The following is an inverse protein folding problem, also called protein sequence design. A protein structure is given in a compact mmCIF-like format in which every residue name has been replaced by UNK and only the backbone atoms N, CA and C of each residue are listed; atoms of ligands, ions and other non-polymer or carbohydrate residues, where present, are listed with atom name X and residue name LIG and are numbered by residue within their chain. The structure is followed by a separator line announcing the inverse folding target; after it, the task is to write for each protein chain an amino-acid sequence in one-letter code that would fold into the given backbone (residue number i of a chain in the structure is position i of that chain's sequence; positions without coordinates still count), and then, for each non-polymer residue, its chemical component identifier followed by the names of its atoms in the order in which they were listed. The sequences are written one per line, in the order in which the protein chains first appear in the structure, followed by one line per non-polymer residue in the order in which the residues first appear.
data_IF_532235249013
#
_entry.id   IF_532235249013
#
_cell.length_a   1.000
_cell.length_b   1.000
_cell.length_c   1.000
_cell.angle_alpha   90.00
_cell.angle_beta   90.00
_cell.angle_gamma   90.00
#
_symmetry.space_group_name_H-M   'P 1'
#
loop_
_entity.id
_entity.type
_entity.pdbx_description
1 polymer ?
#
# COMPACT_ATOMS: atom_id res chain seq x y z
N UNK A 1 -30.30 -11.72 -0.88
CA UNK A 1 -28.75 -10.91 -0.58
C UNK A 1 -27.77 -11.15 -1.53
N UNK A 2 -27.10 -10.38 -1.58
CA UNK A 2 -25.71 -10.37 -2.65
C UNK A 2 -24.41 -9.91 -1.65
N UNK A 3 -23.38 -10.98 -1.69
CA UNK A 3 -22.30 -10.87 -1.30
C UNK A 3 -21.86 -9.50 -1.01
N UNK A 4 -22.04 -8.65 -2.37
CA UNK A 4 -21.77 -7.20 -2.26
C UNK A 4 -22.04 -6.31 -1.30
N UNK A 5 -23.24 -6.79 -0.51
CA UNK A 5 -24.05 -5.77 0.30
C UNK A 5 -23.82 -6.00 1.57
N UNK A 6 -22.88 -7.10 1.58
CA UNK A 6 -22.46 -7.90 3.17
C UNK A 6 -20.54 -6.83 3.10
N UNK A 7 -20.28 -6.88 1.78
CA UNK A 7 -18.86 -5.86 1.96
C UNK A 7 -18.84 -4.64 1.64
N UNK A 8 -20.57 -4.13 1.31
CA UNK A 8 -20.69 -2.36 1.55
C UNK A 8 -21.17 -2.57 2.91
N UNK A 9 -21.74 -2.74 3.53
CA UNK A 9 -22.28 -2.57 5.18
C UNK A 9 -20.99 -2.44 5.72
N UNK A 10 -19.97 -3.69 5.45
CA UNK A 10 -18.72 -3.57 6.54
C UNK A 10 -17.67 -3.00 6.38
N UNK A 11 -17.98 -2.07 4.83
CA UNK A 11 -17.08 -0.54 4.64
C UNK A 11 -17.93 0.46 5.54
N UNK A 12 -19.27 0.53 5.54
CA UNK A 12 -19.73 1.01 6.19
C UNK A 12 -19.60 1.57 7.72
N UNK A 13 -20.07 0.49 8.29
CA UNK A 13 -19.56 0.27 9.76
C UNK A 13 -17.73 0.76 9.84
N UNK A 14 -16.90 0.70 9.01
CA UNK A 14 -15.02 0.86 9.55
C UNK A 14 -15.51 2.64 8.89
N UNK A 15 -15.83 2.74 8.36
CA UNK A 15 -15.65 4.42 7.72
C UNK A 15 -16.34 5.24 8.50
N UNK A 16 -17.32 5.02 8.71
CA UNK A 16 -19.03 5.24 9.45
C UNK A 16 -19.14 6.65 8.55
N UNK A 17 -19.03 6.64 7.18
CA UNK A 17 -19.57 7.67 6.22
C UNK A 17 -19.93 7.22 4.85
N UNK A 18 -21.14 7.37 4.61
CA UNK A 18 -22.01 6.55 3.23
C UNK A 18 -21.30 6.95 1.91
N UNK A 19 -20.65 8.55 1.98
CA UNK A 19 -19.91 9.29 1.05
C UNK A 19 -18.22 8.32 0.81
N UNK A 20 -17.77 8.29 1.79
CA UNK A 20 -16.55 7.77 1.78
C UNK A 20 -16.13 6.38 1.22
N UNK A 21 -17.19 5.25 2.32
CA UNK A 21 -17.41 4.29 1.56
C UNK A 21 -18.03 3.91 -0.13
N UNK A 22 -18.97 4.63 -0.34
CA UNK A 22 -19.47 4.59 -1.73
C UNK A 22 -17.83 4.85 -2.64
N UNK A 23 -17.28 5.89 -2.24
CA UNK A 23 -15.80 5.99 -2.64
C UNK A 23 -15.06 4.74 -2.97
N UNK A 24 -14.74 4.17 -1.40
CA UNK A 24 -13.77 2.66 -1.71
C UNK A 24 -14.66 1.59 -2.38
N UNK A 25 -15.98 1.71 -2.29
CA UNK A 25 -16.43 0.79 -3.01
C UNK A 25 -17.04 0.67 -4.33
N UNK A 26 -16.23 2.01 -5.18
CA UNK A 26 -16.42 2.66 -6.63
C UNK A 26 -17.93 2.60 -7.25
N UNK A 27 -18.89 3.29 -6.23
CA UNK A 27 -19.84 3.20 -6.43
C UNK A 27 -20.17 4.41 -6.16
N UNK A 28 -21.63 5.15 -6.88
CA UNK A 28 -22.11 6.36 -6.73
C UNK A 28 -23.25 6.21 -5.44
N UNK A 29 -22.75 7.64 -4.55
CA UNK A 29 -23.40 7.68 -3.15
C UNK A 29 -25.15 6.87 -2.79
N UNK A 30 -25.49 7.10 -3.87
CA UNK A 30 -27.11 6.80 -4.25
C UNK A 30 -27.29 5.41 -4.29
N UNK A 31 -26.24 4.71 -5.16
CA UNK A 31 -26.34 3.60 -5.13
C UNK A 31 -26.18 2.74 -4.21
N UNK A 32 -25.10 3.15 -3.54
CA UNK A 32 -24.45 2.41 -2.24
C UNK A 32 -25.47 2.77 -0.77
N UNK A 33 -26.35 3.82 -1.01
CA UNK A 33 -27.42 3.71 -0.26
C UNK A 33 -28.81 2.77 -0.04
N UNK A 34 -28.82 2.66 -1.58
CA UNK A 34 -30.13 1.69 -1.64
C UNK A 34 -29.36 0.16 -1.51
N UNK A 35 -28.06 -0.39 -1.61
CA UNK A 35 -27.49 -1.75 -1.44
C UNK A 35 -27.86 -1.33 0.30
N UNK A 36 -27.27 -0.73 1.11
CA UNK A 36 -27.61 -0.98 2.37
C UNK A 36 -28.87 -1.15 2.47
N UNK A 37 -30.27 -0.12 2.05
CA UNK A 37 -31.41 -0.19 2.47
C UNK A 37 -32.02 -1.83 1.98
N UNK A 38 -31.71 -2.14 1.15
CA UNK A 38 -32.10 -3.54 0.36
C UNK A 38 -31.31 -4.63 1.52
N UNK A 39 -30.16 -4.69 2.29
CA UNK A 39 -29.46 -5.50 2.95
C UNK A 39 -30.47 -5.16 4.40
N UNK A 40 -31.04 -4.02 4.91
CA UNK A 40 -31.62 -3.85 5.99
C UNK A 40 -33.89 -4.23 5.75
N UNK A 41 -33.95 -4.03 4.60
CA UNK A 41 -35.05 -4.89 4.19
C UNK A 41 -35.10 -5.90 4.56
N UNK A 42 -34.08 -7.16 3.77
CA UNK A 42 -33.50 -8.55 4.16
C UNK A 42 -33.30 -9.01 5.29
N UNK A 43 -32.65 -8.01 6.23
CA UNK A 43 -32.65 -8.12 7.77
C UNK A 43 -33.83 -8.05 8.40
N UNK A 44 -34.95 -7.15 8.05
CA UNK A 44 -36.03 -7.16 8.54
C UNK A 44 -36.00 -6.28 9.76
N UNK A 45 -34.77 -5.49 9.64
CA UNK A 45 -34.59 -4.58 10.69
C UNK A 45 -33.70 -3.68 10.55
N UNK A 46 -33.50 -2.16 10.96
CA UNK A 46 -32.51 -0.73 10.64
C UNK A 46 -30.89 -1.53 11.29
N UNK A 47 -30.41 -1.59 10.38
CA UNK A 47 -29.25 -1.75 10.76
C UNK A 47 -28.03 -0.48 11.32
N UNK A 48 -28.44 0.91 11.02
CA UNK A 48 -27.56 1.87 10.48
C UNK A 48 -28.21 2.67 10.80
N UNK A 49 -27.88 3.44 12.44
CA UNK A 49 -28.69 4.36 12.68
C UNK A 49 -28.24 5.43 12.12
N UNK A 50 -29.35 6.45 11.31
CA UNK A 50 -29.27 7.71 10.51
C UNK A 50 -29.21 9.08 10.87
N UNK A 51 -29.74 8.98 12.31
CA UNK A 51 -30.15 10.31 13.00
C UNK A 51 -28.60 10.61 13.70
N UNK A 52 -27.13 9.87 13.89
CA UNK A 52 -26.19 10.18 14.34
C UNK A 52 -25.41 10.61 13.17
N UNK A 53 -24.81 11.56 13.96
CA UNK A 53 -23.05 12.23 13.20
C UNK A 53 -22.30 11.84 13.69
N UNK A 54 -21.03 11.09 13.52
CA UNK A 54 -20.71 10.09 12.32
C UNK A 54 -21.71 9.06 13.02
N UNK A 55 -22.21 8.40 11.17
CA UNK A 55 -22.96 7.27 11.72
C UNK A 55 -22.33 5.94 12.28
N UNK A 56 -23.73 5.65 13.39
CA UNK A 56 -23.48 4.34 13.54
C UNK A 56 -24.06 2.83 13.37
N UNK A 57 -24.15 2.03 13.86
CA UNK A 57 -24.26 0.68 14.28
C UNK A 57 -25.63 0.70 14.62
N UNK A 58 -26.71 -0.05 14.53
CA UNK A 58 -27.90 -0.27 15.93
C UNK A 58 -27.10 -1.87 16.31
N UNK A 59 -27.57 -2.41 17.33
CA UNK A 59 -27.44 -3.33 18.51
C UNK A 59 -27.29 -4.75 16.99
N UNK A 60 -28.56 -4.75 16.05
CA UNK A 60 -28.41 -5.60 15.47
C UNK A 60 -27.41 -5.29 14.32
N UNK A 61 -26.64 -4.11 14.07
CA UNK A 61 -26.35 -3.57 12.92
C UNK A 61 -24.67 -4.22 13.11
N UNK A 62 -25.05 -4.48 14.54
CA UNK A 62 -23.16 -4.77 15.41
C UNK A 62 -23.70 -6.12 14.85
N UNK A 63 -24.21 -7.03 15.53
CA UNK A 63 -24.37 -8.79 15.23
C UNK A 63 -24.21 -9.28 13.86
N UNK A 64 -25.05 -8.62 12.96
CA UNK A 64 -25.00 -8.04 11.48
C UNK A 64 -22.74 -7.98 10.86
N UNK A 65 -22.59 -6.94 11.42
CA UNK A 65 -21.33 -6.91 11.12
C UNK A 65 -20.18 -7.80 11.63
N UNK A 66 -20.83 -8.65 12.59
CA UNK A 66 -19.52 -9.56 13.11
C UNK A 66 -19.77 -10.95 12.56
N UNK A 67 -20.69 -11.59 12.12
CA UNK A 67 -21.35 -12.08 11.23
C UNK A 67 -21.03 -12.18 9.60
N UNK A 68 -20.95 -10.58 9.30
CA UNK A 68 -20.47 -10.47 7.90
C UNK A 68 -19.02 -11.01 7.48
N UNK A 69 -18.18 -10.24 8.30
CA UNK A 69 -16.53 -11.14 8.15
C UNK A 69 -16.76 -12.42 8.27
N UNK A 70 -17.49 -12.78 9.06
CA UNK A 70 -17.03 -14.77 9.63
C UNK A 70 -17.81 -14.93 7.95
N UNK A 71 -19.16 -14.72 7.17
CA UNK A 71 -19.59 -15.08 6.19
C UNK A 71 -18.46 -14.93 4.57
N UNK A 72 -17.85 -13.66 4.63
CA UNK A 72 -17.21 -12.94 4.24
C UNK A 72 -15.63 -13.91 4.04
N UNK A 73 -15.33 -14.05 4.93
CA UNK A 73 -14.24 -14.52 5.57
C UNK A 73 -14.48 -16.46 4.96
N UNK A 74 -15.30 -17.25 5.74
CA UNK A 74 -15.67 -18.00 4.84
C UNK A 74 -15.83 -18.86 3.20
N UNK A 75 -16.57 -17.47 2.58
CA UNK A 75 -16.59 -17.26 1.08
C UNK A 75 -14.81 -17.34 0.57
N UNK A 76 -14.05 -16.42 1.21
CA UNK A 76 -12.94 -16.23 0.55
C UNK A 76 -12.00 -17.74 1.13
N UNK A 77 -12.60 -18.33 1.90
CA UNK A 77 -11.63 -19.77 2.26
C UNK A 77 -12.24 -20.91 0.89
N UNK A 78 -13.40 -20.42 0.77
CA UNK A 78 -14.24 -21.65 -0.17
C UNK A 78 -13.29 -21.30 -1.47
N UNK A 79 -13.49 -19.93 -2.04
CA UNK A 79 -12.83 -19.47 -3.26
C UNK A 79 -11.68 -20.12 -2.99
N UNK A 80 -10.69 -20.40 -2.19
CA UNK A 80 -8.82 -20.09 -2.32
C UNK A 80 -8.89 -21.67 -1.93
N UNK A 81 -9.75 -22.74 -1.40
CA UNK A 81 -9.85 -24.21 -1.40
C UNK A 81 -10.21 -24.66 -2.95
N UNK A 82 -10.78 -23.84 -3.75
CA UNK A 82 -11.24 -24.40 -4.98
C UNK A 82 -9.84 -24.09 -5.90
N UNK A 83 -9.19 -22.71 -5.72
CA UNK A 83 -8.63 -22.26 -6.94
C UNK A 83 -7.36 -23.55 -6.33
N UNK A 84 -7.06 -23.37 -5.27
CA UNK A 84 -6.20 -24.69 -4.99
C UNK A 84 -6.78 -26.21 -5.48
N UNK A 85 -7.94 -26.62 -5.87
CA UNK A 85 -8.17 -27.87 -6.87
C UNK A 85 -7.90 -27.78 -8.22
N UNK A 86 -8.05 -26.69 -8.76
CA UNK A 86 -8.05 -26.34 -9.90
C UNK A 86 -7.17 -25.47 -11.09
N UNK A 87 -6.04 -25.33 -9.77
CA UNK A 87 -4.70 -24.94 -9.83
C UNK A 87 -3.49 -26.12 -10.45
N UNK A 88 -3.64 -26.73 -11.73
CA UNK A 88 -2.49 -27.28 -12.25
C UNK A 88 -0.86 -26.19 -11.97
N UNK A 89 -0.54 -25.08 -11.33
CA UNK A 89 0.22 -24.19 -10.81
C UNK A 89 0.50 -24.01 -9.64
N UNK A 90 0.32 -25.45 -8.69
CA UNK A 90 1.17 -25.47 -7.35
C UNK A 90 2.88 -24.84 -7.63
N UNK A 91 3.17 -24.17 -8.74
CA UNK A 91 5.01 -24.10 -8.83
C UNK A 91 4.67 -22.83 -8.95
N UNK A 92 4.11 -21.63 -9.08
CA UNK A 92 3.61 -20.08 -9.20
C UNK A 92 3.39 -19.72 -8.32
N UNK A 93 4.33 -18.54 -7.43
CA UNK A 93 3.77 -17.88 -6.54
C UNK A 93 3.28 -16.62 -6.96
N UNK A 94 2.39 -16.27 -6.50
CA UNK A 94 1.43 -14.79 -6.87
C UNK A 94 1.91 -13.76 -5.98
N UNK A 95 2.38 -12.37 -6.54
CA UNK A 95 2.24 -11.85 -5.73
C UNK A 95 1.61 -10.28 -5.66
N UNK A 96 0.97 -9.72 -5.12
CA UNK A 96 0.62 -7.91 -5.01
C UNK A 96 1.62 -7.34 -4.27
N UNK A 97 1.49 -6.54 -5.23
CA UNK A 97 2.53 -5.55 -5.10
C UNK A 97 2.25 -3.60 -5.36
N UNK A 98 2.66 -3.15 -4.61
CA UNK A 98 2.10 -1.19 -4.82
C UNK A 98 3.16 -1.20 -6.39
N UNK A 99 2.88 -0.13 -7.28
CA UNK A 99 3.77 -0.15 -8.53
C UNK A 99 4.82 0.62 -8.15
N UNK A 100 5.61 1.28 -7.29
CA UNK A 100 6.54 1.63 -6.74
C UNK A 100 7.41 0.63 -6.28
N UNK A 101 7.12 -0.70 -5.81
CA UNK A 101 7.86 -1.53 -5.23
C UNK A 101 7.91 -2.70 -6.08
N UNK A 102 7.19 -2.37 -7.12
CA UNK A 102 6.87 -3.62 -7.85
C UNK A 102 8.27 -3.04 -9.18
N UNK A 103 8.34 -2.38 -9.72
CA UNK A 103 9.41 -1.83 -10.30
C UNK A 103 10.77 -1.32 -9.52
N UNK A 104 10.81 -1.32 -8.62
CA UNK A 104 12.30 -0.52 -7.83
C UNK A 104 12.92 -1.56 -6.69
N UNK A 105 11.99 -2.24 -6.52
CA UNK A 105 12.25 -3.49 -5.41
C UNK A 105 12.22 -4.64 -6.08
N UNK A 106 11.52 -5.29 -5.82
CA UNK A 106 10.48 -6.28 -6.52
C UNK A 106 11.59 -7.23 -7.57
N UNK A 107 12.37 -6.33 -8.56
CA UNK A 107 12.83 -7.57 -9.54
C UNK A 107 14.21 -7.71 -9.00
N UNK A 108 15.43 -6.87 -7.86
CA UNK A 108 16.48 -6.91 -7.53
C UNK A 108 16.22 -8.29 -6.34
N UNK A 109 15.36 -7.88 -5.53
CA UNK A 109 14.65 -8.82 -4.19
C UNK A 109 14.36 -10.40 -4.89
N UNK A 110 13.66 -10.59 -5.82
CA UNK A 110 13.29 -11.88 -6.74
C UNK A 110 14.25 -12.38 -7.05
N UNK A 111 15.62 -11.88 -7.69
CA UNK A 111 17.05 -12.21 -8.42
C UNK A 111 17.97 -12.95 -7.04
N UNK A 112 17.89 -11.69 -5.94
CA UNK A 112 18.54 -12.40 -4.62
C UNK A 112 17.84 -13.71 -4.10
N UNK A 113 16.09 -13.62 -4.07
CA UNK A 113 15.64 -15.03 -3.56
C UNK A 113 16.00 -16.20 -4.10
N UNK A 114 16.38 -16.19 -5.70
CA UNK A 114 16.74 -17.18 -6.62
C UNK A 114 17.53 -17.46 -6.15
N UNK A 115 18.77 -17.09 -6.17
CA UNK A 115 19.95 -17.23 -5.76
C UNK A 115 20.21 -18.37 -3.94
N UNK A 116 19.50 -17.90 -3.09
CA UNK A 116 19.29 -18.51 -1.54
C UNK A 116 18.07 -19.24 -1.78
N UNK A 117 17.12 -19.26 -2.18
CA UNK A 117 16.26 -20.12 -2.26
C UNK A 117 16.21 -21.13 -3.32
N UNK A 118 16.77 -20.87 -4.44
CA UNK A 118 16.66 -21.52 -5.89
C UNK A 118 15.72 -21.29 -7.00
N UNK A 119 15.17 -21.41 -8.23
CA UNK A 119 14.48 -20.89 -8.91
C UNK A 119 12.97 -21.73 -8.87
N UNK A 120 11.66 -19.96 -8.69
CA UNK A 120 10.63 -20.40 -8.87
C UNK A 120 10.07 -19.57 -10.12
N UNK A 121 8.69 -19.93 -10.24
CA UNK A 121 7.55 -19.20 -11.02
C UNK A 121 7.01 -18.36 -10.31
N UNK A 122 7.16 -16.86 -10.50
CA UNK A 122 6.43 -15.78 -9.86
C UNK A 122 5.47 -15.07 -10.86
N UNK A 123 4.22 -14.78 -10.12
CA UNK A 123 3.41 -13.55 -10.68
C UNK A 123 3.59 -12.33 -10.43
N UNK A 124 3.41 -11.72 -10.17
CA UNK A 124 3.31 -10.42 -10.02
C UNK A 124 2.05 -9.52 -10.88
N UNK A 125 1.80 -8.80 -10.15
CA UNK A 125 0.25 -7.72 -9.94
C UNK A 125 0.60 -6.67 -9.09
N UNK A 126 0.73 -5.60 -10.41
CA UNK A 126 1.15 -4.33 -9.26
C UNK A 126 0.03 -3.66 -9.24
N UNK A 127 -0.44 -3.16 -8.59
CA UNK A 127 -1.65 -2.94 -7.92
C UNK A 127 -1.29 -1.03 -7.08
N UNK A 128 -2.11 0.16 -6.90
CA UNK A 128 -2.05 0.87 -5.85
C UNK A 128 -2.17 0.07 -4.46
N UNK A 129 -1.68 0.90 -2.95
CA UNK A 129 -1.39 -0.16 -1.61
C UNK A 129 -2.75 -0.59 -1.17
N UNK A 130 -4.39 0.17 -1.80
CA UNK A 130 -5.29 -0.45 -1.18
C UNK A 130 -5.88 -1.48 -2.09
N UNK A 131 -5.71 -1.54 -3.29
CA UNK A 131 -5.90 -2.27 -4.14
C UNK A 131 -4.70 -3.94 -4.09
N UNK A 132 -4.05 -3.62 -3.36
CA UNK A 132 -3.12 -4.72 -3.25
C UNK A 132 -3.62 -5.36 -2.15
N UNK A 133 -3.87 -4.71 -1.19
CA UNK A 133 -4.30 -5.17 0.67
C UNK A 133 -5.37 -5.88 0.13
N UNK A 134 -6.30 -5.39 -0.43
CA UNK A 134 -7.66 -5.88 -0.95
C UNK A 134 -7.58 -7.06 -1.89
N UNK A 135 -6.56 -7.57 -2.77
CA UNK A 135 -5.70 -8.63 -3.77
C UNK A 135 -5.63 -9.70 -2.54
N UNK A 136 -5.00 -9.34 -1.37
CA UNK A 136 -4.22 -10.31 -0.09
C UNK A 136 -5.89 -10.58 -0.07
N UNK A 137 -6.35 -9.42 0.71
CA UNK A 137 -7.49 -9.98 1.60
C UNK A 137 -8.67 -10.90 0.67
N UNK A 138 -8.69 -10.65 -0.74
CA UNK A 138 -9.99 -11.77 -1.63
C UNK A 138 -8.88 -13.22 -1.69
N UNK A 139 -8.03 -13.03 -1.48
CA UNK A 139 -7.34 -14.30 -1.98
C UNK A 139 -6.83 -14.57 -3.03
N UNK A 140 -6.83 -12.96 -4.04
CA UNK A 140 -6.25 -13.08 -5.30
C UNK A 140 -4.70 -13.34 -5.47
N UNK A 141 -3.74 -13.40 -4.42
CA UNK A 141 -2.39 -13.54 -4.25
C UNK A 141 -1.73 -14.56 -3.05
N UNK A 142 -0.76 -14.71 -2.76
CA UNK A 142 -0.20 -15.57 -2.16
C UNK A 142 0.65 -14.78 -1.02
N UNK A 143 1.16 -13.79 -1.87
CA UNK A 143 1.78 -12.84 -1.00
C UNK A 143 1.53 -11.33 -1.11
N UNK A 144 1.48 -10.11 0.19
CA UNK A 144 1.81 -9.50 -0.47
C UNK A 144 3.30 -8.71 0.05
N UNK A 145 3.32 -7.42 -0.76
CA UNK A 145 4.91 -6.97 -0.07
C UNK A 145 4.57 -5.22 -0.52
N UNK A 146 4.04 -4.73 0.62
CA UNK A 146 4.13 -3.64 0.92
C UNK A 146 5.24 -2.74 1.53
N UNK A 147 4.84 -1.37 1.91
CA UNK A 147 5.44 -0.57 2.92
C UNK A 147 4.97 -0.25 4.04
N UNK A 148 5.30 -0.28 5.15
CA UNK A 148 5.21 -0.03 6.07
C UNK A 148 5.67 1.08 6.80
N UNK A 149 4.73 1.69 7.55
CA UNK A 149 5.05 2.81 8.62
C UNK A 149 4.25 2.92 9.67
N UNK A 150 4.59 3.18 11.22
CA UNK A 150 3.72 3.49 12.15
C UNK A 150 2.57 4.43 12.27
N UNK A 151 2.89 5.83 11.85
CA UNK A 151 2.07 6.71 11.06
C UNK A 151 1.17 6.56 10.09
N UNK A 152 1.18 5.31 9.50
CA UNK A 152 0.37 4.64 8.41
C UNK A 152 0.68 3.70 8.12
N UNK A 153 -0.23 2.85 8.72
CA UNK A 153 -0.09 0.99 8.92
C UNK A 153 -0.85 0.56 7.94
N UNK A 154 -0.52 -0.43 7.26
CA UNK A 154 -1.12 -1.46 6.59
C UNK A 154 -2.55 -2.25 7.44
N UNK A 155 -3.79 -1.84 7.06
CA UNK A 155 -4.36 -2.69 8.39
C UNK A 155 -4.80 -4.02 7.72
N UNK A 156 -4.11 -4.90 8.03
CA UNK A 156 -4.37 -6.39 8.01
C UNK A 156 -4.30 -6.59 9.79
N UNK A 157 -5.45 -7.77 9.90
CA UNK A 157 -5.49 -8.55 11.31
C UNK A 157 -4.87 -9.38 11.22
N UNK A 158 -3.84 -8.74 12.49
CA UNK A 158 -3.00 -9.84 13.48
C UNK A 158 -3.05 -11.10 13.72
N UNK A 159 -4.48 -11.54 13.69
CA UNK A 159 -4.78 -12.72 13.91
C UNK A 159 -5.21 -13.56 12.90
N UNK A 160 -5.08 -12.77 11.79
CA UNK A 160 -5.71 -13.32 10.16
C UNK A 160 -4.25 -13.57 9.71
N UNK A 161 -3.31 -12.34 9.74
CA UNK A 161 -2.54 -12.64 8.61
C UNK A 161 -0.78 -12.23 9.71
N UNK A 162 -0.03 -12.79 8.88
CA UNK A 162 1.49 -12.87 9.06
C UNK A 162 2.18 -12.03 7.93
N UNK A 163 3.25 -11.47 8.89
CA UNK A 163 4.24 -10.44 8.20
C UNK A 163 5.77 -11.09 8.77
N UNK A 164 6.81 -10.94 7.87
CA UNK A 164 7.79 -10.72 7.40
C UNK A 164 8.44 -9.41 7.18
N UNK A 165 9.44 -9.00 7.80
CA UNK A 165 10.58 -7.37 7.38
C UNK A 165 11.13 -8.28 6.08
N UNK A 166 11.39 -7.71 5.26
CA UNK A 166 11.97 -7.42 3.45
C UNK A 166 13.41 -6.27 3.83
N UNK A 167 13.40 -5.54 4.81
CA UNK A 167 14.35 -4.50 4.65
C UNK A 167 13.81 -2.87 5.05
N UNK A 168 14.43 -2.29 4.99
CA UNK A 168 13.84 -0.56 4.96
C UNK A 168 14.61 0.16 4.03
N UNK A 169 13.58 0.74 3.26
CA UNK A 169 13.76 2.48 2.74
C UNK A 169 13.61 3.71 3.07
N UNK A 170 14.22 4.54 2.70
CA UNK A 170 14.27 5.92 2.75
C UNK A 170 12.94 6.87 2.09
N UNK A 171 12.33 7.58 2.64
CA UNK A 171 11.79 8.25 1.26
C UNK A 171 12.48 9.69 1.73
N UNK A 172 12.76 10.61 0.67
CA UNK A 172 13.93 11.95 0.86
C UNK A 172 13.63 12.81 -0.34
N UNK A 173 13.98 14.00 -0.34
CA UNK A 173 13.65 14.98 -1.59
C UNK A 173 14.85 14.52 -2.07
N UNK A 174 14.88 14.19 -3.57
CA UNK A 174 15.64 14.56 -4.48
C UNK A 174 15.17 15.46 -6.11
N UNK A 175 16.56 16.10 -6.58
CA UNK A 175 16.29 17.14 -7.81
C UNK A 175 17.48 16.47 -8.82
N UNK A 176 17.14 17.22 -9.61
CA UNK A 176 18.43 17.55 -10.89
C UNK A 176 19.02 18.25 -10.51
N UNK A 177 20.43 17.56 -10.63
CA UNK A 177 21.82 19.11 -10.17
C UNK A 177 21.65 19.65 -11.66
N UNK A 178 22.55 21.19 -11.24
CA UNK A 178 22.78 22.23 -11.92
C UNK A 178 24.25 21.72 -12.42
N UNK A 179 25.28 22.47 -13.12
CA UNK A 179 26.56 22.44 -13.78
C UNK A 179 27.45 22.38 -12.73
N UNK A 180 26.96 22.87 -11.65
CA UNK A 180 27.98 22.49 -10.11
C UNK A 180 27.72 20.94 -9.22
N UNK A 181 26.95 20.48 -9.90
CA UNK A 181 26.61 19.26 -9.52
C UNK A 181 25.81 19.62 -7.82
N UNK A 182 25.36 20.44 -7.91
CA UNK A 182 24.01 20.87 -6.80
C UNK A 182 23.01 21.23 -7.32
N UNK A 183 22.18 20.77 -6.34
CA UNK A 183 20.45 20.55 -6.35
C UNK A 183 19.65 21.78 -7.15
N UNK A 184 19.30 22.23 -8.42
CA UNK A 184 18.78 22.97 -8.91
C UNK A 184 17.92 23.55 -8.15
N UNK A 185 17.23 22.60 -6.90
CA UNK A 185 15.51 23.24 -6.31
C UNK A 185 16.56 22.80 -5.00
N UNK A 186 16.98 23.69 -4.77
CA UNK A 186 16.84 23.36 -2.68
C UNK A 186 16.31 23.59 -1.40
N UNK A 187 15.77 23.00 -0.92
CA UNK A 187 15.09 23.13 0.41
C UNK A 187 15.51 24.04 0.91
N UNK A 188 15.09 24.66 2.21
CA UNK A 188 13.97 24.39 2.42
C UNK A 188 13.17 25.66 1.44
N UNK A 189 13.61 26.26 0.48
CA UNK A 189 12.78 27.18 -0.37
C UNK A 189 12.82 28.73 0.20
N UNK A 190 12.01 29.77 -0.54
CA UNK A 190 11.98 31.21 0.14
C UNK A 190 10.52 31.14 0.22
N UNK A 191 9.69 31.91 1.03
CA UNK A 191 7.98 32.52 0.82
C UNK A 191 7.93 33.24 -0.36
N UNK A 192 8.37 34.17 -1.06
CA UNK A 192 8.64 34.74 -1.94
C UNK A 192 9.01 33.93 -3.09
N UNK A 193 9.59 32.99 -3.16
CA UNK A 193 10.32 31.91 -4.38
C UNK A 193 9.77 30.50 -3.91
N UNK A 194 8.79 30.08 -3.74
CA UNK A 194 8.58 28.46 -3.45
C UNK A 194 9.18 27.92 -4.67
N UNK A 195 9.59 26.90 -4.02
CA UNK A 195 10.33 25.91 -5.04
C UNK A 195 8.90 25.13 -6.04
N UNK A 196 9.37 24.33 -7.42
CA UNK A 196 8.06 23.73 -7.86
C UNK A 196 8.32 22.70 -7.37
N UNK A 197 7.16 21.64 -6.55
CA UNK A 197 7.19 20.49 -5.82
C UNK A 197 6.45 19.24 -6.79
N UNK A 198 7.19 18.41 -7.44
CA UNK A 198 6.43 17.47 -7.92
C UNK A 198 6.06 16.17 -6.72
N UNK A 199 4.28 16.78 -6.56
CA UNK A 199 3.71 15.74 -5.59
C UNK A 199 2.89 14.27 -5.84
N UNK A 200 3.06 13.46 -4.79
CA UNK A 200 2.12 12.91 -5.04
C UNK A 200 0.01 12.70 -5.09
N UNK A 201 -0.69 12.50 -5.91
CA UNK A 201 -1.44 12.43 -5.64
C UNK A 201 -2.49 12.04 -4.51
N UNK A 202 -3.80 12.95 -4.20
CA UNK A 202 -4.43 12.62 -3.10
C UNK A 202 -4.37 11.17 -2.85
N UNK A 203 -4.29 10.23 -1.63
CA UNK A 203 -4.71 9.67 -1.25
C UNK A 203 -3.29 8.33 -1.13
N UNK A 204 -2.43 9.10 -2.25
CA UNK A 204 -1.20 7.79 -2.25
C UNK A 204 -0.16 7.44 -1.01
N UNK A 205 -0.12 6.34 -0.68
CA UNK A 205 0.84 5.85 0.65
C UNK A 205 1.82 7.16 0.58
N UNK A 206 2.62 7.21 -0.26
CA UNK A 206 3.87 7.35 -0.10
C UNK A 206 3.91 9.54 -0.32
N UNK A 207 2.03 9.87 -0.56
CA UNK A 207 1.94 11.16 -0.50
C UNK A 207 1.72 11.75 1.12
N UNK A 208 1.25 10.55 1.81
CA UNK A 208 0.52 11.00 2.96
C UNK A 208 2.25 10.86 4.23
N UNK A 209 2.68 9.99 3.70
CA UNK A 209 4.09 9.68 4.42
C UNK A 209 4.72 11.40 4.07
N UNK A 210 5.14 11.50 2.97
CA UNK A 210 5.77 13.22 2.09
C UNK A 210 4.84 14.12 3.35
N UNK A 211 4.02 14.25 3.29
CA UNK A 211 3.22 15.36 4.57
C UNK A 211 3.21 15.25 5.25
N UNK A 212 3.39 14.22 5.79
CA UNK A 212 4.47 13.81 7.65
C UNK A 212 5.41 14.56 7.74
N UNK A 213 6.62 13.96 6.67
CA UNK A 213 7.29 14.66 6.37
C UNK A 213 7.36 16.29 6.69
N UNK A 214 6.88 16.91 5.97
CA UNK A 214 6.68 18.24 6.02
C UNK A 214 6.35 18.92 7.30
N UNK A 215 5.24 18.37 7.57
CA UNK A 215 4.52 18.44 8.52
C UNK A 215 5.58 18.68 10.09
N UNK A 216 6.17 17.55 9.90
CA UNK A 216 6.98 17.00 11.58
C UNK A 216 8.39 17.44 10.98
N UNK A 217 8.98 18.20 10.07
CA UNK A 217 10.46 18.71 10.12
C UNK A 217 10.12 20.18 10.60
N UNK A 218 9.49 20.49 11.61
CA UNK A 218 9.56 21.46 12.19
C UNK A 218 9.97 23.04 11.76
N UNK A 219 10.27 23.52 10.09
CA UNK A 219 10.97 23.84 9.92
C UNK A 219 9.87 24.52 8.46
N UNK A 220 9.57 25.99 8.25
CA UNK A 220 9.12 26.35 7.32
C UNK A 220 10.00 25.89 5.79
N UNK A 221 8.55 24.94 5.12
CA UNK A 221 9.25 24.97 3.62
C UNK A 221 8.46 25.21 2.23
N UNK A 222 8.97 26.11 1.95
CA UNK A 222 8.09 26.77 0.81
C UNK A 222 8.09 25.83 -0.85
N UNK A 223 7.12 25.14 -0.93
CA UNK A 223 6.93 24.34 -2.29
C UNK A 223 5.58 25.19 -2.50
N UNK A 224 5.47 24.74 -3.83
CA UNK A 224 4.11 25.56 -5.29
C UNK A 224 4.37 23.89 -5.84
N UNK A 225 3.35 23.18 -5.62
CA UNK A 225 2.85 21.89 -6.65
C UNK A 225 2.27 22.06 -7.86
N UNK A 226 3.74 22.04 -8.71
CA UNK A 226 3.54 22.44 -10.23
C UNK A 226 2.94 20.85 -11.14
N UNK A 227 2.75 19.84 -10.42
CA UNK A 227 2.52 18.73 -11.26
C UNK A 227 2.63 17.20 -9.94
N UNK A 228 1.16 16.49 -10.31
CA UNK A 228 0.87 14.89 -9.62
C UNK A 228 0.55 13.94 -10.12
N UNK A 229 0.93 12.90 -9.73
CA UNK A 229 0.82 11.53 -10.13
C UNK A 229 1.08 10.43 -8.81
N UNK A 230 0.05 9.57 -8.92
CA UNK A 230 0.21 8.67 -7.91
C UNK A 230 1.70 7.42 -7.39
N UNK A 231 2.01 8.04 -8.79
CA UNK A 231 3.44 6.91 -9.30
C UNK A 231 4.74 7.45 -9.25
N UNK A 232 5.09 7.09 -8.10
CA UNK A 232 6.61 7.58 -7.83
C UNK A 232 7.78 7.71 -8.73
N UNK A 233 7.60 6.82 -10.02
CA UNK A 233 8.22 6.68 -11.55
C UNK A 233 8.00 7.73 -12.10
N UNK A 234 6.91 8.18 -12.20
CA UNK A 234 6.45 9.33 -12.60
C UNK A 234 7.07 10.81 -12.20
N UNK A 235 7.00 10.76 -10.80
CA UNK A 235 7.66 12.06 -9.85
C UNK A 235 9.20 12.21 -10.16
N UNK A 236 9.59 10.92 -10.62
CA UNK A 236 11.20 10.86 -10.74
C UNK A 236 11.55 11.10 -11.94
N UNK A 237 10.55 10.96 -13.36
CA UNK A 237 11.05 10.64 -14.71
C UNK A 237 11.13 12.51 -14.53
N UNK A 238 9.55 13.38 -14.42
CA UNK A 238 9.89 14.71 -14.56
C UNK A 238 10.89 15.37 -13.21
N UNK A 239 11.63 15.02 -12.18
CA UNK A 239 12.56 15.62 -11.63
C UNK A 239 14.03 15.09 -12.44
N UNK A 240 14.35 14.21 -12.50
CA UNK A 240 15.15 14.15 -13.94
C UNK A 240 15.19 15.46 -15.13
N UNK A 241 14.39 16.14 -15.77
CA UNK A 241 13.74 16.69 -17.00
C UNK A 241 14.00 18.27 -16.07
N UNK A 242 13.99 18.11 -14.72
CA UNK A 242 14.16 19.46 -13.68
C UNK A 242 12.85 20.62 -13.58
N UNK A 243 12.03 19.40 -13.89
CA UNK A 243 11.00 20.38 -13.33
C UNK A 243 10.59 20.56 -11.56
N UNK A 244 11.07 19.84 -11.19
CA UNK A 244 10.80 19.92 -9.59
C UNK A 244 11.54 19.20 -8.34
N UNK A 245 11.39 19.50 -7.23
CA UNK A 245 11.58 18.59 -6.11
C UNK A 245 10.73 17.34 -6.20
N UNK A 246 11.11 16.44 -6.14
CA UNK A 246 10.42 15.36 -5.92
C UNK A 246 10.84 14.45 -4.46
N UNK A 247 9.91 13.96 -3.27
CA UNK A 247 10.36 13.02 -2.42
C UNK A 247 10.06 11.38 -2.60
N UNK A 248 11.06 10.91 -2.68
CA UNK A 248 10.93 9.52 -3.76
C UNK A 248 12.27 8.39 -2.72
N UNK A 249 11.12 6.88 -2.84
CA UNK A 249 12.22 5.93 -2.48
C UNK A 249 13.42 6.04 -2.30
N UNK A 250 14.41 5.29 -1.93
CA UNK A 250 15.90 5.53 -2.45
C UNK A 250 16.00 4.24 -3.13
N UNK A 251 15.76 3.44 -3.18
CA UNK A 251 15.29 2.34 -4.01
C UNK A 251 15.21 2.72 -5.79
N UNK A 252 14.03 3.79 -5.81
CA UNK A 252 13.65 4.38 -7.04
C UNK A 252 14.72 5.29 -7.77
N UNK A 253 15.75 5.65 -6.88
CA UNK A 253 16.69 6.73 -7.61
C UNK A 253 17.69 6.26 -7.77
N UNK A 254 18.20 4.85 -7.11
CA UNK A 254 19.77 4.72 -6.70
C UNK A 254 20.37 4.61 -7.95
N UNK A 255 20.48 4.34 -9.35
CA UNK A 255 20.83 4.27 -10.39
C UNK A 255 21.13 6.05 -10.92
N UNK A 256 19.99 6.75 -10.65
CA UNK A 256 20.03 8.07 -10.90
C UNK A 256 21.18 9.08 -9.94
N UNK A 257 21.50 8.42 -8.43
CA UNK A 257 22.52 8.82 -7.67
C UNK A 257 23.55 8.53 -8.09
N UNK A 258 23.61 7.34 -8.79
CA UNK A 258 24.86 6.51 -8.85
C UNK A 258 25.75 7.45 -10.03
N UNK A 259 24.80 8.00 -10.82
CA UNK A 259 25.17 8.41 -12.20
C UNK A 259 24.74 9.78 -11.97
N UNK A 260 25.27 10.47 -10.95
CA UNK A 260 24.97 12.24 -10.83
C UNK A 260 24.15 12.61 -11.60
N UNK A 261 22.56 12.02 -11.86
CA UNK A 261 21.66 12.60 -12.58
C UNK A 261 20.14 13.15 -11.84
N UNK A 262 20.64 12.71 -10.47
CA UNK A 262 19.67 13.16 -9.37
C UNK A 262 20.76 13.65 -8.52
N UNK A 263 20.49 14.47 -7.11
CA UNK A 263 20.98 14.69 -5.79
C UNK A 263 20.03 14.99 -5.01
N UNK A 264 20.42 15.00 -3.69
CA UNK A 264 19.72 15.26 -2.58
C UNK A 264 19.56 16.34 -2.37
N UNK A 265 18.36 16.98 -2.52
CA UNK A 265 17.36 18.34 -2.12
C UNK A 265 17.42 18.95 -1.16
N UNK A 266 17.59 17.97 0.31
CA UNK A 266 18.22 18.95 1.21
C UNK A 266 19.24 18.85 2.09
N UNK A 267 19.87 20.04 2.26
CA UNK A 267 20.73 20.59 2.78
C UNK A 267 21.64 19.48 3.78
N UNK A 268 22.69 19.56 4.52
CA UNK A 268 23.47 18.25 5.32
C UNK A 268 22.62 18.26 6.25
N UNK A 269 22.08 19.69 6.75
CA UNK A 269 21.64 19.89 8.09
C UNK A 269 19.75 19.82 8.51
N UNK A 270 19.20 19.29 7.40
CA UNK A 270 18.10 19.26 7.24
C UNK A 270 17.80 17.63 6.79
N UNK A 271 18.57 16.84 6.08
CA UNK A 271 18.22 15.52 5.60
C UNK A 271 17.76 14.56 6.77
N UNK A 272 18.20 14.43 7.85
CA UNK A 272 17.60 14.18 8.89
C UNK A 272 16.01 14.45 9.33
N UNK A 273 15.59 15.48 9.34
CA UNK A 273 14.02 16.13 9.48
C UNK A 273 12.97 15.82 8.09
N UNK A 274 13.72 15.59 6.95
CA UNK A 274 13.28 15.79 6.00
C UNK A 274 13.19 14.08 5.05
N UNK A 275 13.69 13.54 5.98
CA UNK A 275 13.33 11.80 5.46
C UNK A 275 12.55 10.91 6.72
N UNK A 276 12.06 10.14 6.33
CA UNK A 276 11.82 9.22 6.73
C UNK A 276 11.95 7.36 6.19
N UNK A 277 12.32 6.76 7.23
CA UNK A 277 12.48 5.35 6.96
C UNK A 277 11.08 4.45 7.04
N UNK A 278 11.02 3.54 5.94
CA UNK A 278 9.86 2.88 6.24
C UNK A 278 10.30 1.74 6.02
N UNK A 279 9.60 0.42 6.53
CA UNK A 279 10.10 -1.16 6.23
C UNK A 279 9.19 -1.56 4.97
N UNK A 280 9.90 -2.09 4.27
CA UNK A 280 8.98 -3.12 3.48
C UNK A 280 8.68 -4.41 4.06
N UNK A 281 7.56 -4.93 4.09
CA UNK A 281 6.81 -6.19 4.08
C UNK A 281 6.82 -7.25 3.78
N UNK A 282 6.90 -7.95 3.72
CA UNK A 282 5.39 -9.00 2.93
C UNK A 282 4.72 -9.78 4.25
N UNK A 283 3.17 -9.77 3.21
CA UNK A 283 2.55 -10.70 4.05
C UNK A 283 1.69 -11.54 3.44
N UNK A 284 1.05 -12.48 4.34
CA UNK A 284 0.37 -13.40 3.98
C UNK A 284 -0.91 -13.62 4.87
N UNK A 285 -1.85 -14.47 4.46
CA UNK A 285 -3.03 -15.50 5.47
C UNK A 285 -2.23 -16.52 5.90
N UNK A 286 -2.51 -16.75 7.58
CA UNK A 286 -1.95 -17.53 8.15
C UNK A 286 -3.25 -19.19 7.39
N UNK A 287 -2.23 -20.32 7.48
CA UNK A 287 -2.68 -21.22 7.58
C UNK A 287 -3.44 -21.86 8.45
N UNK A 288 -4.78 -21.94 7.91
CA UNK A 288 -6.27 -22.22 8.52
C UNK A 288 -6.15 -23.65 8.79
N UNK A 289 -5.84 -24.36 10.44
CA UNK A 289 -5.88 -25.90 10.22
C UNK A 289 -4.38 -26.70 10.35
N UNK A 290 -5.04 -27.90 10.17
CA UNK A 290 -3.65 -29.28 10.27
C UNK A 290 -2.91 -29.86 9.01
N UNK A 291 -4.09 -29.10 7.85
CA UNK A 291 -3.41 -29.30 6.70
C UNK A 291 -2.29 -27.99 5.79
N UNK A 292 -1.32 -27.90 6.07
CA UNK A 292 -0.50 -26.67 5.91
C UNK A 292 -0.07 -27.00 4.43
N UNK A 293 -0.55 -25.63 3.55
CA UNK A 293 -0.76 -26.02 2.15
C UNK A 293 1.14 -26.43 1.45
N UNK A 294 1.09 -27.68 0.65
CA UNK A 294 2.33 -27.91 0.40
C UNK A 294 1.89 -27.47 -0.77
N UNK A 295 3.36 -25.93 -1.22
CA UNK A 295 3.41 -25.93 -2.28
C UNK A 295 4.83 -24.84 -2.04
N UNK A 296 5.40 -24.53 -3.31
CA UNK A 296 6.17 -23.17 -3.54
C UNK A 296 6.33 -22.32 -2.58
N UNK A 297 5.10 -21.22 -2.43
CA UNK A 297 4.27 -20.27 -1.60
C UNK A 297 4.86 -20.52 -0.15
N UNK A 298 3.96 -21.75 -0.14
CA UNK A 298 5.08 -21.99 1.79
C UNK A 298 6.13 -22.32 1.93
N UNK A 299 6.86 -23.00 1.12
CA UNK A 299 8.37 -23.30 1.43
C UNK A 299 8.91 -21.86 1.07
N UNK A 300 8.81 -20.96 0.40
CA UNK A 300 9.11 -20.02 0.12
C UNK A 300 8.91 -18.49 1.66
N UNK A 301 7.57 -18.74 2.11
CA UNK A 301 7.57 -17.85 3.16
C UNK A 301 8.44 -18.64 4.33
N UNK A 302 8.59 -19.79 4.38
CA UNK A 302 9.15 -20.82 5.97
C UNK A 302 10.86 -19.79 5.54
N UNK A 303 11.01 -20.17 4.25
CA UNK A 303 12.32 -19.84 3.91
C UNK A 303 12.81 -18.54 4.14
N UNK A 304 11.57 -17.20 3.92
CA UNK A 304 11.69 -15.70 4.57
C UNK A 304 11.98 -15.64 6.40
N UNK A 305 10.84 -16.13 6.71
CA UNK A 305 11.10 -16.56 8.33
C UNK A 305 12.40 -16.91 8.46
N UNK A 306 12.51 -17.97 8.38
CA UNK A 306 14.61 -18.51 8.81
C UNK A 306 15.30 -17.91 8.76
N UNK A 307 15.25 -16.89 7.61
CA UNK A 307 17.24 -16.14 6.89
C UNK A 307 16.37 -14.57 6.70
N UNK A 308 15.19 -14.01 7.23
CA UNK A 308 15.07 -12.97 7.09
C UNK A 308 14.92 -12.22 5.46
N UNK A 309 15.19 -11.32 5.15
CA UNK A 309 15.20 -10.87 3.78
C UNK A 309 16.24 -10.57 3.10
N UNK A 310 16.71 -10.93 1.78
CA UNK A 310 18.32 -11.06 1.05
C UNK A 310 18.21 -9.31 1.59
N UNK A 311 19.46 -9.33 2.18
CA UNK A 311 20.21 -7.79 2.17
C UNK A 311 20.56 -7.30 0.61
N UNK A 312 19.43 -6.09 0.68
CA UNK A 312 19.55 -5.14 -0.44
C UNK A 312 20.93 -4.12 -0.30
N UNK A 313 22.27 -4.61 -0.65
CA UNK A 313 23.52 -3.86 -0.42
C UNK A 313 23.10 -2.50 -1.19
#
# INVERSE_FOLDING_TARGET
METKWLEDFVSLAETRSFSRSAQLRHVTQPAFSRRIQALEAWAGTDLVDRSSYPTRLTPAGKTLYDQSLEMLQGLHNTRAMLRAHTSSGKDVVAFAVPHTLAFTFFPAWVSELHAQFGPFKSRLIALNVHDAVMRLVEGGCDLLIAYHHPSQPIQLDAERYEMVSLGQEALAPYAKPDAQGQPLYRLPGAAQLPLPYLGYAAGAYLGHLTDLILKQSGIPIHLDRVYETDMAEGLKAMALEGHGVAFLPSSAVRKELAAGKLVGAAPAELREPLQMVMDVRAYRERPVGKDVPQGTAQALWAHLQAHGAPCLG
#
